data_IF_766416175327
#
_entry.id   IF_766416175327
#
_cell.length_a   1.000
_cell.length_b   1.000
_cell.length_c   1.000
_cell.angle_alpha   90.00
_cell.angle_beta   90.00
_cell.angle_gamma   90.00
#
_symmetry.space_group_name_H-M   'P 1'
#
loop_
_entity.id
_entity.type
_entity.pdbx_description
1 polymer ?
#
# COMPACT_ATOMS: atom_id res chain seq x y z
N UNK A 1 -12.23 -51.26 13.02
CA UNK A 1 -10.54 -50.77 12.93
C UNK A 1 -10.84 -48.55 12.49
N UNK A 2 -10.76 -48.10 13.42
CA UNK A 2 -11.34 -46.37 13.21
C UNK A 2 -9.90 -46.17 12.35
N UNK A 3 -9.76 -45.53 11.40
CA UNK A 3 -8.65 -44.85 10.48
C UNK A 3 -8.60 -43.60 11.17
N UNK A 4 -6.91 -43.62 11.34
CA UNK A 4 -6.50 -42.70 11.81
C UNK A 4 -6.16 -41.49 10.66
N UNK A 5 -6.68 -40.48 10.51
CA UNK A 5 -6.19 -39.05 9.03
C UNK A 5 -5.47 -38.23 9.75
N UNK A 6 -4.51 -37.89 8.66
CA UNK A 6 -3.43 -37.40 8.98
C UNK A 6 -3.84 -35.54 8.12
N UNK A 7 -4.20 -34.63 9.18
CA UNK A 7 -4.00 -33.51 8.62
C UNK A 7 -4.12 -32.19 9.60
N UNK A 8 -4.47 -32.84 11.04
CA UNK A 8 -4.37 -31.46 12.33
C UNK A 8 -3.34 -30.32 12.37
N UNK A 9 -2.52 -30.93 12.24
CA UNK A 9 -1.49 -29.88 13.49
C UNK A 9 -0.95 -28.87 12.89
N UNK A 10 -1.24 -28.49 11.41
CA UNK A 10 -0.64 -27.32 11.01
C UNK A 10 -2.26 -26.42 10.85
N UNK A 11 -3.11 -26.50 10.74
CA UNK A 11 -4.19 -25.88 10.97
C UNK A 11 -4.56 -25.64 12.43
N UNK A 12 -4.26 -26.26 13.27
CA UNK A 12 -4.34 -25.79 14.81
C UNK A 12 -3.36 -24.70 15.11
N UNK A 13 -1.82 -25.15 14.17
CA UNK A 13 -0.98 -24.01 14.22
C UNK A 13 -1.32 -22.63 13.92
N UNK A 14 -2.04 -22.46 12.76
CA UNK A 14 -2.73 -21.18 12.64
C UNK A 14 -3.52 -20.48 13.21
N UNK A 15 -4.56 -21.14 14.14
CA UNK A 15 -5.54 -20.55 14.54
C UNK A 15 -4.72 -20.00 16.04
N UNK A 16 -3.89 -21.02 16.45
CA UNK A 16 -3.19 -20.34 17.74
C UNK A 16 -2.39 -19.43 17.33
N UNK A 17 -1.70 -19.00 15.86
CA UNK A 17 -0.97 -17.97 15.71
C UNK A 17 -1.83 -16.66 15.80
N UNK A 18 -2.85 -16.75 14.98
CA UNK A 18 -3.86 -15.75 15.00
C UNK A 18 -4.74 -14.83 16.35
N UNK A 19 -5.01 -16.33 17.19
CA UNK A 19 -4.94 -15.83 18.87
C UNK A 19 -4.07 -15.06 19.34
N UNK A 20 -2.68 -15.35 19.21
CA UNK A 20 -1.78 -14.83 19.65
C UNK A 20 -1.07 -13.64 19.06
N UNK A 21 -1.00 -13.22 17.87
CA UNK A 21 -1.04 -11.95 17.72
C UNK A 21 -2.48 -11.03 17.94
N UNK A 22 -3.45 -11.12 18.12
CA UNK A 22 -4.30 -10.68 19.02
C UNK A 22 -3.97 -9.86 20.09
N UNK A 23 -3.67 -11.26 21.05
CA UNK A 23 -3.05 -10.86 22.42
C UNK A 23 -1.84 -10.20 22.42
N UNK A 24 -0.89 -10.31 21.46
CA UNK A 24 0.20 -9.60 21.62
C UNK A 24 0.49 -8.22 20.87
N UNK A 25 -0.81 -7.65 20.83
CA UNK A 25 -1.03 -6.49 20.20
C UNK A 25 -0.12 -5.23 20.49
N UNK A 26 0.18 -5.03 21.93
CA UNK A 26 0.68 -3.82 22.43
C UNK A 26 2.36 -4.01 21.59
N UNK A 27 2.57 -4.51 21.27
CA UNK A 27 4.08 -5.08 20.39
C UNK A 27 3.98 -4.83 19.24
N UNK A 28 4.06 -3.69 18.22
CA UNK A 28 3.88 -3.62 16.55
C UNK A 28 4.52 -4.29 15.69
N UNK A 29 5.86 -4.41 16.03
CA UNK A 29 7.13 -5.11 15.74
C UNK A 29 6.61 -7.04 15.13
N UNK A 30 6.40 -7.39 16.57
CA UNK A 30 5.95 -8.63 16.73
C UNK A 30 4.77 -9.30 16.26
N UNK A 31 4.17 -8.33 16.48
CA UNK A 31 2.51 -8.94 15.98
C UNK A 31 2.32 -8.70 14.23
N UNK A 32 3.38 -7.80 13.27
CA UNK A 32 3.69 -7.76 12.11
C UNK A 32 3.88 -8.72 11.85
N UNK A 33 5.12 -9.49 12.06
CA UNK A 33 5.92 -10.71 11.87
C UNK A 33 5.27 -12.10 12.55
N UNK A 34 4.54 -12.33 13.55
CA UNK A 34 3.54 -13.67 13.61
C UNK A 34 2.46 -13.40 12.59
N UNK A 35 1.57 -12.15 12.31
CA UNK A 35 0.75 -12.09 11.24
C UNK A 35 1.02 -12.52 9.88
N UNK A 36 2.22 -12.45 9.20
CA UNK A 36 2.93 -12.86 8.07
C UNK A 36 3.53 -13.90 8.01
N UNK A 37 3.70 -14.94 9.08
CA UNK A 37 3.66 -15.99 9.44
C UNK A 37 2.51 -16.94 9.30
N UNK A 38 1.29 -16.09 9.76
CA UNK A 38 0.16 -17.25 9.57
C UNK A 38 -0.22 -17.51 8.18
N UNK A 39 -0.35 -16.25 7.63
CA UNK A 39 -0.59 -16.13 6.72
C UNK A 39 0.28 -16.85 5.23
N UNK A 40 1.55 -17.27 5.83
CA UNK A 40 2.52 -18.11 4.63
C UNK A 40 1.94 -19.51 5.30
N UNK A 41 1.80 -19.76 6.25
CA UNK A 41 1.38 -21.31 7.26
C UNK A 41 -0.23 -21.56 6.44
N UNK A 42 -1.11 -20.29 6.35
CA UNK A 42 -2.76 -20.59 5.46
C UNK A 42 -2.40 -20.98 4.41
N UNK A 43 -1.73 -20.22 3.70
CA UNK A 43 -0.74 -20.57 2.03
C UNK A 43 -0.34 -22.04 1.94
N UNK A 44 0.16 -22.33 2.92
CA UNK A 44 0.70 -23.53 2.11
C UNK A 44 -0.38 -25.16 2.67
N UNK A 45 -1.53 -24.55 3.36
CA UNK A 45 -2.02 -25.67 3.89
C UNK A 45 -3.19 -25.51 2.86
N UNK A 46 -3.52 -24.33 2.04
CA UNK A 46 -4.69 -23.97 0.88
C UNK A 46 -3.67 -25.14 -0.36
N UNK A 47 -2.02 -25.04 -0.22
CA UNK A 47 -1.82 -25.50 -1.74
C UNK A 47 -1.83 -27.22 -1.42
N UNK A 48 -2.40 -28.05 -0.37
CA UNK A 48 -2.54 -29.30 -0.30
C UNK A 48 -4.24 -30.04 -0.57
N UNK A 49 -5.13 -28.74 -1.19
CA UNK A 49 -6.38 -29.58 -1.58
C UNK A 49 -7.49 -29.81 -0.50
N UNK A 50 -6.73 -30.06 0.43
CA UNK A 50 -8.04 -30.10 1.81
C UNK A 50 -8.44 -29.08 2.01
N UNK A 51 -9.49 -28.90 1.63
CA UNK A 51 -10.93 -28.05 1.99
C UNK A 51 -11.23 -27.87 3.17
N UNK A 52 -10.90 -27.84 4.47
CA UNK A 52 -11.13 -27.87 5.87
C UNK A 52 -11.78 -26.49 6.27
N UNK A 53 -12.95 -26.73 6.85
CA UNK A 53 -13.72 -25.51 7.23
C UNK A 53 -12.80 -24.25 8.08
N UNK A 54 -12.20 -25.36 8.77
CA UNK A 54 -10.71 -24.34 9.78
C UNK A 54 -9.38 -23.46 9.22
N UNK A 55 -9.16 -23.78 8.00
CA UNK A 55 -8.49 -23.49 7.45
C UNK A 55 -8.97 -21.80 6.70
N UNK A 56 -10.34 -21.64 6.15
CA UNK A 56 -10.93 -20.56 5.84
C UNK A 56 -11.06 -19.97 7.36
N UNK A 57 -11.30 -20.42 8.29
CA UNK A 57 -11.63 -19.66 9.25
C UNK A 57 -10.30 -18.76 9.98
N UNK A 58 -9.06 -19.70 9.84
CA UNK A 58 -8.16 -19.14 10.09
C UNK A 58 -7.45 -17.55 9.25
N UNK A 59 -7.89 -17.67 7.71
CA UNK A 59 -7.97 -16.66 6.78
C UNK A 59 -8.52 -15.65 7.28
N UNK A 60 -9.78 -15.64 7.65
CA UNK A 60 -11.20 -14.42 8.16
C UNK A 60 -10.85 -13.91 9.56
N UNK A 61 -10.34 -14.72 10.06
CA UNK A 61 -9.40 -14.48 11.80
C UNK A 61 -8.18 -13.21 11.50
N UNK A 62 -7.22 -13.98 10.54
CA UNK A 62 -5.93 -13.44 10.56
C UNK A 62 -6.42 -11.93 9.66
N UNK A 63 -6.97 -11.83 8.91
CA UNK A 63 -7.69 -10.84 8.20
C UNK A 63 -8.21 -9.44 9.23
N UNK A 64 -8.96 -9.96 9.64
CA UNK A 64 -10.09 -9.11 11.62
C UNK A 64 -8.72 -8.70 11.83
N UNK A 65 -7.91 -9.73 12.17
CA UNK A 65 -6.95 -9.42 13.11
C UNK A 65 -6.09 -7.89 13.14
N UNK A 66 -5.25 -8.35 11.31
CA UNK A 66 -4.97 -6.87 10.74
C UNK A 66 -5.77 -5.96 10.66
N UNK A 67 -6.90 -5.52 10.54
CA UNK A 67 -7.62 -4.56 10.47
C UNK A 67 -7.92 -4.08 11.53
N UNK A 68 -8.04 -4.61 12.37
CA UNK A 68 -8.19 -4.08 14.09
C UNK A 68 -6.76 -3.45 14.20
N UNK A 69 -5.76 -4.05 13.82
CA UNK A 69 -4.49 -3.52 14.38
C UNK A 69 -3.95 -2.38 13.70
N UNK A 70 -4.43 -2.41 11.93
CA UNK A 70 -4.39 -1.00 11.14
C UNK A 70 -5.06 0.29 11.97
N UNK A 71 -6.60 -0.21 12.42
CA UNK A 71 -7.02 0.82 13.28
C UNK A 71 -6.66 1.06 14.47
N UNK A 72 -5.94 0.52 15.19
CA UNK A 72 -5.61 0.73 16.70
C UNK A 72 -4.11 1.40 16.53
N UNK A 73 -3.89 1.25 14.79
CA UNK A 73 -2.03 1.64 14.80
C UNK A 73 -2.56 3.03 14.47
N UNK A 74 -3.78 3.50 13.63
CA UNK A 74 -3.72 4.79 13.33
C UNK A 74 -4.49 5.72 14.35
N UNK A 75 -5.22 5.00 15.36
CA UNK A 75 -5.67 5.86 16.51
C UNK A 75 -4.33 6.16 17.09
N UNK A 76 -3.61 5.30 17.56
CA UNK A 76 -2.04 5.58 18.05
C UNK A 76 -1.43 6.52 17.14
N UNK A 77 -1.33 6.56 15.80
CA UNK A 77 -0.54 7.59 15.35
C UNK A 77 -1.27 9.07 15.15
N UNK A 78 -2.51 9.51 15.22
CA UNK A 78 -3.30 10.60 15.84
C UNK A 78 -2.68 11.11 16.65
N UNK A 79 -2.78 10.06 17.93
CA UNK A 79 -2.46 10.23 19.79
C UNK A 79 -1.17 10.73 19.46
N UNK A 80 -0.51 9.74 18.78
CA UNK A 80 1.26 10.37 18.79
C UNK A 80 1.64 11.58 18.64
N UNK A 81 0.97 11.84 16.84
CA UNK A 81 1.26 13.16 16.80
C UNK A 81 0.44 14.27 17.68
N UNK A 82 -0.15 14.19 18.11
CA UNK A 82 -1.34 15.18 19.04
C UNK A 82 -0.08 15.07 20.21
N UNK A 83 0.63 14.49 20.64
CA UNK A 83 1.48 14.61 21.77
C UNK A 83 2.59 15.02 21.48
N UNK A 84 3.14 14.99 20.07
CA UNK A 84 4.30 15.66 19.66
C UNK A 84 4.22 17.54 19.29
N UNK A 85 3.08 17.77 18.79
CA UNK A 85 2.18 19.01 18.52
C UNK A 85 2.62 19.63 19.77
N UNK A 86 1.87 18.97 21.53
CA UNK A 86 2.19 19.99 22.47
C UNK A 86 3.38 20.06 23.04
N UNK A 87 4.68 19.14 22.17
CA UNK A 87 6.08 20.00 23.15
C UNK A 87 6.22 20.79 21.87
N UNK A 88 6.11 20.70 20.48
CA UNK A 88 6.05 21.71 19.68
C UNK A 88 6.03 23.39 19.95
N UNK A 89 4.79 23.79 20.70
CA UNK A 89 4.56 24.93 21.10
C UNK A 89 5.45 25.54 22.40
N UNK A 90 6.57 24.79 22.97
CA UNK A 90 6.80 25.43 24.00
C UNK A 90 8.55 26.28 23.36
N UNK A 91 8.59 25.75 22.28
CA UNK A 91 10.13 26.10 21.56
C UNK A 91 10.16 27.45 20.87
N UNK A 92 8.77 28.48 20.74
CA UNK A 92 8.65 29.61 19.99
C UNK A 92 9.14 30.94 21.05
N UNK A 93 9.20 30.91 22.60
CA UNK A 93 10.02 32.15 22.98
C UNK A 93 10.98 31.94 23.22
N UNK A 94 11.87 32.46 22.12
CA UNK A 94 13.84 32.57 22.09
C UNK A 94 14.15 33.08 23.30
N UNK A 95 15.54 32.43 24.11
CA UNK A 95 16.92 33.32 24.28
C UNK A 95 17.72 32.25 24.84
N UNK A 96 18.80 32.45 24.64
CA UNK A 96 20.01 32.38 23.95
C UNK A 96 21.57 31.96 24.34
N UNK A 97 21.59 31.05 23.88
CA UNK A 97 23.20 30.04 24.61
C UNK A 97 23.85 29.33 22.98
N UNK A 98 24.82 30.75 22.53
CA UNK A 98 25.91 30.09 21.94
C UNK A 98 27.46 29.18 22.57
N UNK A 99 27.21 27.82 21.83
CA UNK A 99 28.81 27.39 22.46
C UNK A 99 28.55 25.92 21.21
N UNK A 100 29.80 25.58 20.82
CA UNK A 100 30.60 25.98 19.22
C UNK A 100 30.97 24.48 18.37
N UNK A 101 31.41 24.95 17.34
CA UNK A 101 31.88 23.75 16.18
C UNK A 101 32.96 22.93 17.14
N UNK A 102 32.82 21.66 17.23
CA UNK A 102 34.11 21.04 17.25
C UNK A 102 33.80 19.40 17.34
N UNK A 103 34.39 19.17 15.94
CA UNK A 103 35.13 17.60 15.50
C UNK A 103 34.19 16.43 15.16
N UNK A 104 34.05 16.08 13.82
CA UNK A 104 33.78 14.30 13.98
C UNK A 104 34.25 13.62 14.96
N UNK A 105 33.33 12.73 15.10
CA UNK A 105 33.73 11.34 15.96
C UNK A 105 33.93 10.43 14.71
N UNK A 106 35.80 9.99 14.42
CA UNK A 106 36.16 8.66 14.06
C UNK A 106 35.71 7.34 14.77
N UNK A 107 34.71 6.81 14.56
CA UNK A 107 34.28 5.34 14.97
C UNK A 107 35.60 4.49 15.30
N UNK A 108 36.06 4.46 16.48
CA UNK A 108 37.44 3.26 16.13
C UNK A 108 36.68 2.23 16.70
N UNK A 109 36.91 1.09 16.16
CA UNK A 109 36.75 -0.66 15.84
C UNK A 109 36.92 -0.68 17.06
N UNK A 110 36.00 -1.42 17.84
CA UNK A 110 36.72 -2.54 19.35
C UNK A 110 35.55 -2.96 19.33
N UNK A 111 35.40 -4.23 19.73
CA UNK A 111 34.82 -5.46 20.74
C UNK A 111 33.51 -5.78 20.04
N UNK A 112 33.81 -7.29 19.80
CA UNK A 112 33.11 -8.24 18.77
C UNK A 112 31.81 -8.74 19.76
N UNK A 113 30.73 -9.33 18.52
CA UNK A 113 29.99 -10.31 18.71
C UNK A 113 30.22 -10.33 17.47
N UNK A 114 30.92 -11.83 16.98
CA UNK A 114 30.44 -12.06 15.76
C UNK A 114 29.07 -12.86 15.51
N UNK A 115 28.00 -12.24 14.27
CA UNK A 115 26.79 -12.09 14.15
C UNK A 115 27.37 -12.90 12.21
N UNK A 116 27.49 -14.22 12.20
CA UNK A 116 27.41 -14.87 11.07
C UNK A 116 26.53 -14.83 10.02
N UNK A 117 25.48 -13.56 10.24
CA UNK A 117 24.43 -13.52 9.63
C UNK A 117 25.43 -12.13 7.98
N UNK A 118 25.63 -12.90 7.42
CA UNK A 118 26.26 -11.20 6.47
C UNK A 118 24.82 -10.31 6.05
N UNK A 119 24.90 -9.57 6.88
CA UNK A 119 24.01 -8.24 6.51
C UNK A 119 24.22 -7.81 5.58
N UNK A 120 23.80 -7.88 3.67
CA UNK A 120 24.22 -7.87 2.68
C UNK A 120 24.01 -6.28 2.86
N UNK A 121 25.38 -6.24 2.12
CA UNK A 121 26.02 -3.95 2.83
C UNK A 121 25.06 -3.42 1.59
N UNK A 122 23.78 -2.79 1.86
CA UNK A 122 22.96 -2.04 1.27
C UNK A 122 23.59 -1.03 1.34
N UNK A 123 24.59 -0.68 0.26
CA UNK A 123 25.54 0.59 0.34
C UNK A 123 24.75 1.24 -0.87
N UNK A 124 24.60 2.44 -1.03
CA UNK A 124 24.64 2.95 -2.52
C UNK A 124 26.10 2.84 -3.58
N UNK A 125 24.96 2.38 -4.97
CA UNK A 125 26.47 2.35 -6.44
C UNK A 125 26.04 3.53 -6.36
N UNK A 126 26.72 4.91 -6.17
CA UNK A 126 26.83 6.09 -6.93
C UNK A 126 27.42 5.69 -8.52
N UNK A 127 28.48 4.68 -8.61
CA UNK A 127 28.40 4.74 -10.18
C UNK A 127 27.64 4.32 -11.14
N UNK A 128 26.62 3.25 -10.85
CA UNK A 128 25.48 3.14 -11.49
C UNK A 128 23.98 3.72 -11.66
N UNK A 129 24.08 4.72 -9.98
CA UNK A 129 22.77 5.60 -10.12
C UNK A 129 22.43 6.11 -11.36
N UNK A 130 23.58 6.61 -12.54
CA UNK A 130 23.17 7.19 -13.55
C UNK A 130 22.41 6.14 -14.46
N UNK A 131 22.82 5.05 -14.44
CA UNK A 131 22.35 4.03 -15.14
C UNK A 131 20.43 3.52 -14.86
N UNK A 132 20.34 3.86 -13.46
CA UNK A 132 19.19 3.77 -13.14
C UNK A 132 18.32 4.54 -13.32
N UNK A 133 18.87 5.62 -13.26
CA UNK A 133 18.36 7.47 -14.18
C UNK A 133 17.53 7.22 -15.47
N UNK A 134 18.45 6.35 -16.06
CA UNK A 134 17.73 6.50 -17.32
C UNK A 134 16.29 5.84 -17.50
N UNK A 135 15.96 4.68 -16.72
CA UNK A 135 15.14 4.54 -16.22
C UNK A 135 14.21 5.10 -15.98
N UNK A 136 13.71 6.65 -15.67
CA UNK A 136 13.11 7.20 -14.80
C UNK A 136 11.77 7.49 -15.89
N UNK A 137 11.91 7.77 -17.30
CA UNK A 137 11.48 8.40 -18.34
C UNK A 137 10.45 6.80 -18.75
N UNK A 138 11.10 5.99 -18.83
CA UNK A 138 10.45 4.20 -19.26
C UNK A 138 9.38 4.17 -17.94
N UNK A 139 9.94 4.48 -17.00
CA UNK A 139 8.80 4.24 -15.82
C UNK A 139 7.75 4.75 -15.51
N UNK A 140 7.73 6.13 -15.66
CA UNK A 140 6.77 7.51 -16.05
C UNK A 140 5.92 6.84 -17.07
N UNK A 141 6.69 6.68 -18.27
CA UNK A 141 5.58 6.25 -19.61
C UNK A 141 4.84 4.79 -18.89
N UNK A 142 5.21 3.79 -18.10
CA UNK A 142 4.87 2.61 -17.64
C UNK A 142 3.45 3.01 -17.13
N UNK A 143 3.57 4.05 -15.74
CA UNK A 143 2.83 4.35 -14.92
C UNK A 143 1.81 5.00 -15.49
N UNK A 144 2.18 6.21 -16.51
CA UNK A 144 0.98 7.08 -16.99
C UNK A 144 0.37 6.05 -18.31
N UNK A 145 1.00 5.32 -18.92
CA UNK A 145 -0.42 4.23 -20.17
C UNK A 145 -0.43 3.06 -19.71
N UNK A 146 -0.75 3.15 -18.74
CA UNK A 146 -0.90 1.28 -17.66
C UNK A 146 -1.40 0.19 -19.00
N UNK A 147 -1.21 -1.04 -18.89
CA UNK A 147 -1.41 -2.19 -20.03
C UNK A 147 -3.04 -1.64 -19.81
N UNK A 148 -3.77 -2.46 -20.88
CA UNK A 148 -5.34 -2.97 -21.26
C UNK A 148 -5.32 -3.94 -19.74
N UNK A 149 -4.88 -4.59 -19.53
CA UNK A 149 -5.41 -5.90 -18.53
C UNK A 149 -5.27 -4.96 -17.38
N UNK A 150 -5.06 -3.99 -16.76
CA UNK A 150 -5.07 -3.35 -15.55
C UNK A 150 -6.41 -2.62 -15.33
N UNK A 151 -6.80 -2.21 -16.65
CA UNK A 151 -7.83 -0.97 -17.10
C UNK A 151 -9.46 -2.16 -16.52
N UNK A 152 -9.15 -3.44 -17.05
CA UNK A 152 -10.02 -4.19 -17.26
C UNK A 152 -10.53 -4.63 -15.57
N UNK A 153 -9.39 -4.60 -15.08
CA UNK A 153 -9.62 -4.82 -13.31
C UNK A 153 -9.60 -4.03 -12.92
N UNK A 154 -9.51 -2.99 -12.71
CA UNK A 154 -10.09 -1.42 -12.15
C UNK A 154 -11.35 -1.04 -12.38
N UNK A 155 -11.77 -1.16 -13.87
CA UNK A 155 -13.49 -1.05 -14.06
C UNK A 155 -14.36 -1.75 -13.35
N UNK A 156 -13.99 -3.03 -12.94
CA UNK A 156 -14.86 -4.27 -12.48
C UNK A 156 -14.54 -3.67 -11.12
N UNK A 157 -13.27 -3.63 -10.54
CA UNK A 157 -13.56 -3.16 -9.16
C UNK A 157 -14.39 -1.93 -8.67
N UNK A 158 -14.29 -0.99 -9.37
CA UNK A 158 -14.97 0.33 -8.81
C UNK A 158 -16.47 -0.13 -9.13
N UNK A 159 -16.67 -1.05 -10.25
CA UNK A 159 -18.39 -1.21 -10.48
C UNK A 159 -18.69 -2.24 -9.26
N UNK A 160 -17.82 -3.20 -8.37
CA UNK A 160 -17.82 -3.52 -7.30
C UNK A 160 -18.04 -2.59 -5.86
N UNK A 161 -17.46 -1.22 -5.91
CA UNK A 161 -17.12 -0.34 -4.97
C UNK A 161 -18.88 -0.10 -4.79
N UNK A 162 -19.16 0.64 -5.70
CA UNK A 162 -20.47 1.18 -5.89
C UNK A 162 -21.96 0.23 -5.17
N UNK A 163 -21.55 -1.04 -5.46
CA UNK A 163 -22.18 -1.80 -5.04
C UNK A 163 -22.48 -2.43 -3.48
N UNK A 164 -21.20 -2.05 -3.11
CA UNK A 164 -21.11 -2.06 -1.30
C UNK A 164 -21.36 -0.87 -1.05
N UNK A 165 -21.24 0.69 -1.46
CA UNK A 165 -21.15 1.59 -1.53
C UNK A 165 -23.03 2.52 -0.93
N UNK A 166 -23.37 1.48 -2.02
CA UNK A 166 -24.94 1.90 -2.40
C UNK A 166 -25.71 0.91 -2.52
N UNK A 167 -25.21 -0.33 -2.83
CA UNK A 167 -26.05 -1.32 -3.13
C UNK A 167 -26.41 -1.69 -4.61
N UNK A 168 -26.28 -1.44 -5.43
CA UNK A 168 -26.25 -1.03 -6.68
C UNK A 168 -24.85 -0.99 -7.30
N UNK A 169 -24.28 -1.34 -8.39
CA UNK A 169 -23.23 -1.46 -9.37
C UNK A 169 -23.24 -0.25 -10.59
N UNK A 170 -22.21 -0.02 -10.84
CA UNK A 170 -22.34 1.42 -11.66
C UNK A 170 -23.08 0.84 -13.07
N UNK A 171 -22.99 -0.66 -13.69
CA UNK A 171 -23.20 -0.84 -14.69
C UNK A 171 -25.07 -1.38 -14.49
N UNK A 172 -25.41 -1.30 -13.17
CA UNK A 172 -26.63 -1.42 -12.95
C UNK A 172 -27.25 -0.06 -13.01
N UNK A 173 -26.65 0.61 -12.35
CA UNK A 173 -27.41 2.24 -12.81
C UNK A 173 -27.30 2.77 -14.30
N UNK A 174 -26.53 1.87 -15.13
CA UNK A 174 -27.03 2.27 -16.27
C UNK A 174 -25.48 3.30 -16.41
N UNK A 175 -24.52 3.34 -15.64
CA UNK A 175 -23.24 4.21 -15.98
C UNK A 175 -22.18 2.75 -16.48
N UNK A 176 -21.18 3.53 -16.91
CA UNK A 176 -19.77 3.28 -17.58
C UNK A 176 -18.70 3.02 -16.68
N UNK A 177 -18.33 1.93 -16.04
CA UNK A 177 -17.32 2.22 -15.35
C UNK A 177 -16.24 2.42 -16.10
N UNK A 178 -15.75 2.09 -17.21
CA UNK A 178 -14.49 2.49 -17.64
C UNK A 178 -14.28 4.10 -18.10
N UNK A 179 -15.55 4.85 -17.70
CA UNK A 179 -15.66 6.39 -18.02
C UNK A 179 -14.95 6.71 -16.91
N UNK A 180 -15.14 5.79 -15.63
CA UNK A 180 -14.43 6.20 -14.24
C UNK A 180 -12.63 5.92 -14.44
N UNK A 181 -12.38 4.63 -15.01
CA UNK A 181 -11.14 4.81 -15.37
C UNK A 181 -10.39 5.55 -16.42
N UNK A 182 -11.39 6.43 -17.36
CA UNK A 182 -10.37 6.65 -18.82
C UNK A 182 -10.68 8.54 -17.73
N UNK A 183 -11.49 8.76 -16.71
CA UNK A 183 -11.31 10.12 -15.53
C UNK A 183 -10.23 9.70 -14.94
N UNK A 184 -9.89 8.73 -14.55
CA UNK A 184 -8.53 8.26 -13.38
C UNK A 184 -7.48 8.69 -14.15
N UNK A 185 -7.11 8.30 -15.22
CA UNK A 185 -6.01 8.05 -16.44
C UNK A 185 -5.73 9.22 -17.10
N UNK A 186 -7.16 10.02 -17.32
CA UNK A 186 -6.90 10.97 -18.02
C UNK A 186 -6.16 12.39 -17.19
N UNK A 187 -6.45 12.17 -15.48
CA UNK A 187 -5.75 13.55 -14.52
C UNK A 187 -3.98 12.26 -13.79
N UNK A 188 -3.61 11.38 -14.32
CA UNK A 188 -2.68 10.63 -13.77
C UNK A 188 -1.24 11.13 -14.48
N UNK A 189 -0.10 11.73 -13.86
CA UNK A 189 1.28 12.16 -13.96
C UNK A 189 2.13 12.16 -12.85
N UNK A 190 2.83 11.36 -13.58
CA UNK A 190 4.10 10.96 -12.16
C UNK A 190 5.28 11.89 -12.66
N UNK A 191 5.79 12.10 -11.76
CA UNK A 191 7.20 13.17 -11.79
C UNK A 191 8.14 12.75 -10.98
N UNK A 192 9.12 12.69 -10.98
CA UNK A 192 10.37 12.53 -9.85
C UNK A 192 10.69 13.53 -8.74
N UNK A 193 10.46 13.05 -7.89
CA UNK A 193 11.22 14.13 -6.77
C UNK A 193 12.55 14.83 -6.48
N UNK A 194 12.94 15.21 -8.00
CA UNK A 194 14.46 15.98 -7.92
C UNK A 194 15.08 14.44 -8.30
N UNK A 195 16.34 14.11 -7.65
CA UNK A 195 16.98 13.05 -8.23
C UNK A 195 16.80 11.76 -7.59
N UNK A 196 15.70 11.57 -7.12
CA UNK A 196 15.13 10.76 -5.81
C UNK A 196 15.23 8.89 -6.98
N UNK A 197 16.68 8.64 -7.55
CA UNK A 197 16.63 7.28 -7.69
C UNK A 197 18.25 6.86 -7.58
N UNK A 198 18.52 5.62 -7.01
CA UNK A 198 19.79 4.80 -6.76
C UNK A 198 19.94 3.49 -6.88
N UNK A 199 20.91 3.31 -7.22
CA UNK A 199 21.26 1.14 -7.14
C UNK A 199 21.83 1.59 -6.19
N UNK A 200 22.05 -0.09 -5.65
CA UNK A 200 22.24 -1.28 -4.52
C UNK A 200 23.34 -1.55 -5.11
N UNK A 201 24.57 -2.33 -4.60
CA UNK A 201 25.88 -2.81 -4.74
C UNK A 201 25.43 -4.25 -4.99
N UNK A 202 24.28 -4.11 -4.53
CA UNK A 202 23.67 -5.82 -4.97
C UNK A 202 22.72 -5.99 -6.29
N UNK A 203 22.70 -4.94 -6.99
CA UNK A 203 22.55 -5.00 -8.44
C UNK A 203 21.11 -5.00 -8.64
N UNK A 204 20.34 -3.99 -7.47
CA UNK A 204 19.46 -3.77 -7.28
C UNK A 204 19.07 -2.34 -7.41
N UNK A 205 17.91 -1.58 -7.37
CA UNK A 205 17.64 0.10 -7.41
C UNK A 205 16.31 0.27 -7.35
N UNK A 206 16.34 1.68 -6.73
CA UNK A 206 14.76 2.13 -6.96
C UNK A 206 14.51 4.06 -7.56
N UNK A 207 13.54 3.69 -7.72
CA UNK A 207 13.43 5.21 -8.55
C UNK A 207 11.77 5.55 -8.01
N UNK A 208 12.00 6.39 -7.12
CA UNK A 208 10.81 6.86 -6.50
C UNK A 208 9.80 8.34 -7.76
N UNK A 209 8.80 8.21 -7.50
CA UNK A 209 7.98 9.19 -8.42
C UNK A 209 6.49 9.51 -6.74
N UNK A 210 6.26 10.84 -7.61
CA UNK A 210 5.23 11.27 -6.99
C UNK A 210 4.10 11.40 -7.96
N UNK A 211 3.13 10.25 -7.82
CA UNK A 211 1.90 10.25 -8.69
C UNK A 211 0.63 11.06 -8.36
N UNK A 212 0.53 12.01 -8.81
CA UNK A 212 -0.59 12.45 -9.12
C UNK A 212 -1.90 11.91 -9.77
N UNK A 213 -2.86 11.82 -9.19
CA UNK A 213 -4.27 11.42 -10.18
C UNK A 213 -5.15 11.58 -9.68
N UNK A 214 -6.74 11.55 -10.36
CA UNK A 214 -7.77 11.88 -10.43
C UNK A 214 -8.51 10.31 -9.36
N UNK A 215 -8.93 10.95 -8.13
CA UNK A 215 -9.09 9.98 -7.23
C UNK A 215 -10.41 9.08 -7.28
N UNK A 216 -10.38 8.14 -7.69
CA UNK A 216 -12.12 7.41 -7.38
C UNK A 216 -12.44 6.94 -6.13
N UNK A 217 -11.43 7.08 -5.63
CA UNK A 217 -12.49 7.08 -4.08
C UNK A 217 -13.16 8.18 -3.33
N UNK A 218 -12.65 9.11 -3.68
CA UNK A 218 -12.90 10.59 -3.12
C UNK A 218 -14.57 10.23 -4.22
N UNK A 219 -14.76 10.23 -5.51
CA UNK A 219 -15.62 10.02 -6.22
C UNK A 219 -16.65 9.55 -5.13
N UNK A 220 -16.19 8.20 -5.14
CA UNK A 220 -17.25 7.69 -4.31
C UNK A 220 -17.25 7.98 -3.17
N UNK A 221 -16.54 8.12 -2.50
CA UNK A 221 -16.69 8.70 -0.68
C UNK A 221 -17.90 10.20 -1.25
N UNK A 222 -17.92 10.66 -1.75
CA UNK A 222 -18.76 12.20 -2.29
C UNK A 222 -20.26 11.48 -2.75
N UNK A 223 -20.11 10.55 -3.26
CA UNK A 223 -21.50 9.59 -3.92
C UNK A 223 -21.94 9.35 -2.76
N UNK A 224 -21.63 8.94 -1.81
CA UNK A 224 -21.69 7.80 -0.61
C UNK A 224 -22.51 8.72 0.37
N UNK A 225 -21.62 10.04 0.46
CA UNK A 225 -22.05 11.60 1.44
C UNK A 225 -23.38 11.49 0.97
N UNK A 226 -23.51 11.81 -0.29
CA UNK A 226 -25.31 12.34 -0.52
C UNK A 226 -26.23 11.37 -0.61
N UNK A 227 -25.92 10.01 -0.51
CA UNK A 227 -27.01 8.88 -0.70
C UNK A 227 -27.44 8.77 1.09
N UNK A 228 -26.00 9.16 1.97
CA UNK A 228 -26.35 8.60 3.50
C UNK A 228 -26.92 9.63 3.78
N UNK A 229 -27.03 11.15 3.38
CA UNK A 229 -28.17 11.81 4.06
C UNK A 229 -29.33 11.54 3.62
N UNK A 230 -29.83 10.37 2.69
CA UNK A 230 -31.41 10.05 2.22
C UNK A 230 -32.03 9.37 3.13
N UNK A 231 -33.29 8.72 3.58
CA UNK A 231 -34.15 7.87 3.97
C UNK A 231 -33.96 6.39 3.17
N UNK A 232 -33.50 5.82 3.33
CA UNK A 232 -34.13 3.88 1.85
C UNK A 232 -33.51 4.92 0.73
N UNK A 233 -32.26 4.96 0.31
CA UNK A 233 -31.89 5.77 -1.04
C UNK A 233 -32.53 4.32 -2.19
N UNK A 234 -32.82 5.12 -3.37
CA UNK A 234 -33.22 4.35 -4.16
C UNK A 234 -31.92 3.94 -5.14
N UNK A 235 -32.03 3.08 -6.59
CA UNK A 235 -31.61 3.02 -7.61
C UNK A 235 -31.02 4.31 -8.42
N UNK A 236 -32.60 5.46 -8.67
CA UNK A 236 -32.62 6.67 -9.14
C UNK A 236 -31.55 7.65 -8.28
N UNK A 237 -31.40 7.60 -6.46
CA UNK A 237 -30.84 8.28 -5.87
C UNK A 237 -29.24 8.22 -6.12
N UNK A 238 -28.69 6.95 -6.14
CA UNK A 238 -27.26 6.50 -5.77
C UNK A 238 -27.06 7.55 -7.49
N UNK A 239 -27.77 6.80 -8.85
CA UNK A 239 -27.08 7.31 -9.65
C UNK A 239 -27.28 8.75 -10.39
N UNK A 240 -28.19 9.58 -9.38
CA UNK A 240 -27.92 10.89 -9.42
C UNK A 240 -27.21 11.24 -8.70
N UNK A 241 -26.78 10.56 -7.46
CA UNK A 241 -25.73 11.10 -6.70
C UNK A 241 -24.33 10.67 -7.33
N UNK A 242 -24.26 9.52 -8.12
CA UNK A 242 -22.98 9.61 -9.03
C UNK A 242 -22.63 10.40 -10.09
N UNK A 243 -23.36 10.69 -10.82
CA UNK A 243 -24.09 11.99 -11.30
C UNK A 243 -23.60 13.22 -11.32
N UNK A 244 -23.58 13.74 -9.97
CA UNK A 244 -23.45 15.06 -9.59
C UNK A 244 -22.40 15.22 -9.04
N UNK A 245 -21.48 13.79 -8.10
CA UNK A 245 -20.43 13.25 -7.90
C UNK A 245 -19.43 13.79 -8.98
N UNK A 246 -19.36 13.03 -9.85
CA UNK A 246 -18.53 12.91 -11.51
C UNK A 246 -18.84 14.45 -11.61
N UNK A 247 -19.57 14.90 -12.13
CA UNK A 247 -19.96 16.44 -12.50
C UNK A 247 -19.06 17.46 -11.97
N UNK A 248 -19.27 17.24 -10.45
CA UNK A 248 -18.65 18.14 -9.95
C UNK A 248 -16.93 17.56 -10.29
N UNK A 249 -16.69 16.59 -10.02
CA UNK A 249 -15.39 16.29 -9.79
C UNK A 249 -14.76 17.03 -11.24
N UNK A 250 -15.22 16.97 -12.05
CA UNK A 250 -15.09 17.70 -13.60
C UNK A 250 -14.96 18.84 -13.72
N UNK A 251 -15.42 19.53 -12.92
CA UNK A 251 -15.67 20.80 -12.87
C UNK A 251 -14.85 21.54 -12.20
N UNK A 252 -14.14 20.61 -10.99
CA UNK A 252 -13.28 20.97 -9.56
C UNK A 252 -12.07 19.99 -10.02
N UNK A 253 -11.43 19.84 -10.75
CA UNK A 253 -10.37 18.82 -10.57
C UNK A 253 -9.73 18.48 -9.56
N UNK A 254 -9.21 19.69 -8.90
CA UNK A 254 -8.17 19.99 -7.78
C UNK A 254 -8.92 18.73 -6.34
N UNK A 255 -9.83 19.17 -6.03
CA UNK A 255 -10.94 18.37 -5.01
C UNK A 255 -10.98 16.72 -5.16
N UNK A 256 -10.47 16.78 -6.25
CA UNK A 256 -10.54 15.03 -6.36
C UNK A 256 -8.80 14.37 -6.79
N UNK A 257 -7.94 15.17 -6.66
CA UNK A 257 -6.75 14.34 -6.90
C UNK A 257 -5.87 14.14 -6.05
N UNK A 258 -5.62 12.94 -5.79
CA UNK A 258 -4.62 12.38 -4.88
C UNK A 258 -3.28 12.42 -5.56
N UNK A 259 -2.01 12.70 -4.20
CA UNK A 259 -1.08 12.36 -4.84
C UNK A 259 -0.41 10.85 -3.90
N UNK A 260 -0.03 10.11 -4.63
CA UNK A 260 0.72 8.45 -4.32
C UNK A 260 2.37 8.85 -4.20
N UNK A 261 3.37 8.48 -3.20
CA UNK A 261 4.86 8.07 -3.29
C UNK A 261 5.17 6.73 -3.93
N UNK A 262 5.13 6.48 -5.28
CA UNK A 262 5.40 5.29 -5.62
C UNK A 262 7.03 5.06 -5.67
N UNK A 263 7.38 3.57 -5.18
CA UNK A 263 8.69 3.16 -5.09
C UNK A 263 8.80 1.86 -5.90
N UNK A 264 9.19 2.38 -7.01
CA UNK A 264 9.42 1.30 -8.36
C UNK A 264 10.88 0.79 -8.25
N UNK A 265 11.05 -0.53 -7.83
CA UNK A 265 12.55 -1.45 -8.10
C UNK A 265 12.81 -1.60 -9.43
N UNK A 266 14.45 -1.58 -9.59
CA UNK A 266 14.77 -1.77 -11.23
C UNK A 266 15.85 -2.61 -10.67
N UNK A 267 16.10 -4.03 -11.50
CA UNK A 267 17.20 -4.95 -11.15
C UNK A 267 17.63 -4.99 -12.97
N UNK A 268 19.25 -4.91 -12.05
CA UNK A 268 20.62 -5.59 -13.00
C UNK A 268 20.38 -6.51 -13.92
N UNK A 269 21.11 -6.50 -15.20
CA UNK A 269 20.87 -7.77 -15.97
C UNK A 269 21.94 -8.32 -16.07
N UNK A 270 21.99 -9.68 -16.88
CA UNK A 270 23.61 -10.30 -16.45
C UNK A 270 24.51 -9.06 -17.56
N UNK A 271 23.84 -8.54 -18.61
CA UNK A 271 24.81 -7.85 -19.60
C UNK A 271 25.67 -6.14 -18.83
N UNK A 272 24.68 -6.42 -17.48
CA UNK A 272 25.05 -5.22 -16.94
C UNK A 272 24.07 -3.67 -16.79
N UNK A 273 23.10 -4.08 -17.65
CA UNK A 273 22.20 -3.24 -17.66
C UNK A 273 20.95 -3.06 -17.05
N UNK A 274 20.44 -1.97 -16.53
CA UNK A 274 19.11 -2.25 -15.91
C UNK A 274 17.98 -1.92 -16.38
N UNK A 275 16.79 -3.16 -15.61
CA UNK A 275 15.61 -3.02 -16.12
C UNK A 275 14.70 -2.88 -15.58
N UNK A 276 13.43 -2.10 -15.77
CA UNK A 276 12.48 -2.44 -14.64
C UNK A 276 11.83 -3.62 -13.98
N UNK A 277 11.49 -3.59 -12.97
CA UNK A 277 10.96 -4.61 -12.15
C UNK A 277 9.74 -4.92 -12.60
N UNK A 278 9.02 -5.96 -12.81
CA UNK A 278 7.79 -5.74 -13.22
C UNK A 278 6.95 -5.86 -12.12
N UNK A 279 7.37 -6.47 -11.00
CA UNK A 279 6.47 -7.33 -10.27
C UNK A 279 6.18 -6.14 -8.96
N UNK A 280 7.69 -4.93 -9.08
CA UNK A 280 7.63 -3.87 -8.59
C UNK A 280 6.13 -2.80 -8.97
N UNK A 281 6.37 -2.78 -10.18
CA UNK A 281 5.60 -2.03 -10.75
C UNK A 281 4.22 -2.00 -10.76
N UNK A 282 3.93 -3.95 -10.87
CA UNK A 282 2.11 -3.95 -10.80
C UNK A 282 1.69 -4.21 -9.29
N UNK A 283 2.16 -4.52 -8.47
CA UNK A 283 2.45 -4.03 -7.22
C UNK A 283 2.26 -2.63 -6.84
N UNK A 284 2.75 -1.35 -7.19
CA UNK A 284 2.32 -0.43 -6.95
C UNK A 284 1.15 0.60 -7.69
N UNK A 285 1.20 -0.64 -9.00
CA UNK A 285 -0.06 -0.27 -9.92
C UNK A 285 -1.47 -1.03 -8.78
N UNK A 286 -1.36 -1.68 -8.46
CA UNK A 286 -2.52 -2.26 -7.53
C UNK A 286 -2.86 -1.17 -6.78
N UNK A 287 -1.84 -0.86 -5.85
CA UNK A 287 -1.77 -0.19 -4.71
C UNK A 287 -2.37 1.68 -4.94
N UNK A 288 -1.89 1.61 -5.46
CA UNK A 288 -2.04 3.08 -6.67
C UNK A 288 -3.89 3.38 -6.93
N UNK A 289 -4.28 1.69 -7.48
CA UNK A 289 -6.26 2.17 -7.96
C UNK A 289 -6.40 0.90 -6.70
N UNK A 290 -6.17 0.78 -5.50
CA UNK A 290 -6.89 0.27 -4.34
C UNK A 290 -7.49 -1.20 -4.71
N UNK A 291 -6.90 -1.99 -5.87
CA UNK A 291 -6.84 -3.70 -5.74
C UNK A 291 -5.71 -4.00 -4.56
N UNK A 292 -6.54 -5.17 -3.81
CA UNK A 292 -5.91 -5.56 -2.38
C UNK A 292 -6.70 -7.10 -2.80
#
# INVERSE_FOLDING_TARGET
MPSANPSNGKAVGALVCGILAIVLSGFPLVAIVLGIVAIVLAGQVAKTGFEDGKAKAGKVCGIVGIVFAIIWFLIGFIIGIGTLATLADEIEHGSPYDVPSTTTPEINNGTGIGSNTAVPDLSFDEAETSAVGALVDPTIDAIENPPAAYRAAWARNIDSDYELACGYSLTEMGKDPNAVIDWVLGGMTARPDGESWYAYTDGTGVIYLDVYTNDAYQLLNQTFSEIAALDNPTKEDCSAAFDHAFNDANANPKAYVSNYYAAIGVDKQPDGSYTLNQQSLETEMNYMFGNF
#
